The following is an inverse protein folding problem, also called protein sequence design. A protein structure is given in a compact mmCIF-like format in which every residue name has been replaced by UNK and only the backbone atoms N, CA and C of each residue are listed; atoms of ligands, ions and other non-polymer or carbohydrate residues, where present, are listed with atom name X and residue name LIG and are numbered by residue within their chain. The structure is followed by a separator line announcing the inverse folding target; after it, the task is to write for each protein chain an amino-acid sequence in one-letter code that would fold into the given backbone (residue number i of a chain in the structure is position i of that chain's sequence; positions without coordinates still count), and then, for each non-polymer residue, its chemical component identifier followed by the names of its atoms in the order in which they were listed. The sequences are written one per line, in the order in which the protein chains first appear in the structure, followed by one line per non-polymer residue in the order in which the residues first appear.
data_IF_985281894873
#
_entry.id   IF_985281894873
#
_cell.length_a   1.000
_cell.length_b   1.000
_cell.length_c   1.000
_cell.angle_alpha   90.00
_cell.angle_beta   90.00
_cell.angle_gamma   90.00
#
_symmetry.space_group_name_H-M   'P 1'
#
loop_
_entity.id
_entity.type
_entity.pdbx_description
1 polymer ?
#
# COMPACT_ATOMS: atom_id res chain seq x y z
N UNK A 1 -27.61 20.40 -15.89
CA UNK A 1 -27.20 19.95 -14.10
C UNK A 1 -25.60 18.39 -14.63
N UNK A 2 -25.97 18.03 -15.12
CA UNK A 2 -25.36 16.40 -15.17
C UNK A 2 -24.24 16.75 -15.90
N UNK A 3 -23.71 17.38 -16.81
CA UNK A 3 -22.69 17.72 -17.41
C UNK A 3 -21.67 18.53 -16.60
N UNK A 4 -22.19 19.59 -15.71
CA UNK A 4 -21.15 20.36 -14.61
C UNK A 4 -21.31 18.92 -13.34
N UNK A 5 -21.93 18.32 -12.92
CA UNK A 5 -21.58 16.98 -12.47
C UNK A 5 -20.68 16.16 -12.56
N UNK A 6 -20.48 15.57 -13.81
CA UNK A 6 -19.66 14.97 -14.84
C UNK A 6 -17.96 15.52 -15.15
N UNK A 7 -18.13 16.75 -15.15
CA UNK A 7 -17.32 17.55 -15.13
C UNK A 7 -16.42 17.60 -13.23
N UNK A 8 -17.08 18.09 -12.53
CA UNK A 8 -16.47 18.21 -11.26
C UNK A 8 -16.38 17.08 -10.90
N UNK A 9 -16.41 15.66 -11.09
CA UNK A 9 -16.10 14.57 -10.84
C UNK A 9 -15.02 14.07 -11.26
N UNK A 10 -14.40 14.21 -12.77
CA UNK A 10 -13.46 14.22 -13.65
C UNK A 10 -11.92 14.97 -13.09
N UNK A 11 -12.31 16.60 -12.38
CA UNK A 11 -11.53 17.51 -11.85
C UNK A 11 -11.04 16.76 -10.57
N UNK A 12 -11.92 16.22 -9.32
CA UNK A 12 -11.60 14.87 -8.47
C UNK A 12 -10.75 14.17 -8.74
N UNK A 13 -11.08 13.16 -9.72
CA UNK A 13 -10.34 12.08 -10.26
C UNK A 13 -9.09 13.16 -10.74
N UNK A 14 -9.00 13.73 -11.51
CA UNK A 14 -7.35 14.38 -11.89
C UNK A 14 -6.79 14.52 -10.48
N UNK A 15 -7.23 15.22 -9.46
CA UNK A 15 -6.48 16.02 -8.94
C UNK A 15 -6.33 14.90 -7.29
N UNK A 16 -6.60 13.45 -7.27
CA UNK A 16 -6.64 11.97 -7.14
C UNK A 16 -5.40 11.56 -7.61
N UNK A 17 -5.37 11.30 -9.01
CA UNK A 17 -4.33 10.67 -9.74
C UNK A 17 -3.24 11.91 -9.87
N UNK A 18 -2.93 12.92 -9.43
CA UNK A 18 -1.88 13.40 -9.12
C UNK A 18 -1.35 13.55 -8.19
N UNK A 19 -2.41 14.25 -6.70
CA UNK A 19 -1.86 13.55 -5.89
C UNK A 19 -1.13 12.24 -5.11
N UNK A 20 -1.79 10.98 -6.25
CA UNK A 20 -1.33 9.92 -5.56
C UNK A 20 0.51 10.11 -6.95
N UNK A 21 0.47 10.10 -7.54
CA UNK A 21 1.51 10.30 -8.53
C UNK A 21 2.86 10.90 -7.67
N UNK A 22 2.79 12.01 -7.17
CA UNK A 22 3.09 13.08 -5.90
C UNK A 22 3.88 12.13 -4.99
N UNK A 23 2.75 11.04 -4.16
CA UNK A 23 3.31 10.42 -3.07
C UNK A 23 4.40 9.30 -3.87
N UNK A 24 3.96 8.83 -5.18
CA UNK A 24 4.87 7.51 -5.58
C UNK A 24 6.19 8.25 -5.96
N UNK A 25 6.38 9.40 -6.17
CA UNK A 25 7.25 10.35 -6.65
C UNK A 25 8.17 10.24 -5.20
N UNK A 26 7.64 10.92 -4.47
CA UNK A 26 8.41 11.33 -2.85
C UNK A 26 8.91 9.97 -2.27
N UNK A 27 7.79 8.65 -2.19
CA UNK A 27 8.47 7.35 -1.97
C UNK A 27 9.69 7.02 -2.10
N UNK A 28 9.71 7.12 -3.94
CA UNK A 28 10.72 6.49 -4.95
C UNK A 28 12.67 7.34 -4.13
N UNK A 29 12.18 8.67 -4.06
CA UNK A 29 13.47 9.86 -3.53
C UNK A 29 13.90 9.54 -2.11
N UNK A 30 12.51 9.04 -1.24
CA UNK A 30 13.04 8.83 0.15
C UNK A 30 13.51 7.34 -0.01
N UNK A 31 13.55 6.44 -0.28
CA UNK A 31 14.18 5.43 -0.62
C UNK A 31 15.26 5.10 -1.43
N UNK A 32 15.60 5.74 -2.15
CA UNK A 32 17.18 6.56 -3.00
C UNK A 32 17.60 6.94 -1.59
N UNK A 33 17.27 8.05 -1.01
CA UNK A 33 17.99 8.62 -0.29
C UNK A 33 18.50 7.29 1.18
N UNK A 34 17.52 7.04 1.53
CA UNK A 34 17.63 5.76 2.93
C UNK A 34 18.62 4.61 2.23
N UNK A 35 18.82 4.09 0.85
CA UNK A 35 19.65 3.55 0.84
C UNK A 35 21.31 4.40 0.50
N UNK A 36 21.51 5.46 0.50
CA UNK A 36 22.41 5.85 0.54
C UNK A 36 22.98 6.85 1.74
N UNK A 37 21.96 6.45 2.82
CA UNK A 37 22.46 6.53 4.11
C UNK A 37 22.48 5.30 5.06
N UNK A 38 23.91 4.61 4.88
CA UNK A 38 23.74 3.79 6.18
C UNK A 38 24.33 4.33 7.18
N UNK A 39 23.09 4.62 8.22
CA UNK A 39 22.96 4.99 9.35
C UNK A 39 21.55 5.11 10.35
N UNK A 40 20.98 4.34 10.41
CA UNK A 40 19.40 4.19 11.10
C UNK A 40 19.94 4.70 12.83
N UNK A 41 19.52 6.54 12.95
CA UNK A 41 19.62 6.51 14.56
C UNK A 41 18.20 6.09 15.07
N UNK A 42 18.28 5.02 15.86
CA UNK A 42 17.59 4.85 17.09
C UNK A 42 17.15 6.10 17.70
N UNK A 43 15.30 6.35 17.84
CA UNK A 43 14.73 6.75 18.71
C UNK A 43 14.42 5.91 19.93
N UNK A 44 14.70 6.57 21.31
CA UNK A 44 14.40 5.95 22.86
C UNK A 44 13.49 7.21 23.24
N UNK A 45 12.38 6.43 23.78
CA UNK A 45 11.58 6.71 25.24
C UNK A 45 10.41 5.72 24.86
N UNK A 46 10.58 5.10 26.27
CA UNK A 46 9.76 4.49 27.30
C UNK A 46 9.02 3.03 27.17
N UNK A 47 9.58 2.46 28.74
CA UNK A 47 9.12 1.33 29.56
C UNK A 47 9.39 -0.06 28.09
N UNK A 48 10.14 -1.13 28.97
CA UNK A 48 10.17 -2.26 28.48
C UNK A 48 9.26 -2.86 27.88
N UNK A 49 7.94 -2.57 27.97
CA UNK A 49 6.83 -3.45 27.41
C UNK A 49 6.49 -2.58 25.94
N UNK A 50 7.14 -1.48 25.55
CA UNK A 50 6.61 -0.91 24.68
C UNK A 50 7.92 -0.93 23.91
N UNK A 51 9.27 -0.93 24.16
CA UNK A 51 10.49 -1.79 23.12
C UNK A 51 10.02 -3.59 22.66
N UNK A 52 9.32 -4.04 23.48
CA UNK A 52 9.37 -5.20 22.49
C UNK A 52 8.10 -5.28 21.92
N UNK A 53 7.21 -4.66 21.93
CA UNK A 53 6.06 -4.18 21.14
C UNK A 53 6.57 -3.44 19.62
N UNK A 54 7.62 -2.66 19.80
CA UNK A 54 8.19 -1.64 18.81
C UNK A 54 9.53 -2.89 18.11
N UNK A 55 9.84 -3.47 18.73
CA UNK A 55 10.48 -4.87 18.48
C UNK A 55 10.05 -5.66 16.97
N UNK A 56 9.13 -6.26 18.18
CA UNK A 56 8.19 -7.27 16.97
C UNK A 56 6.90 -6.38 16.00
N UNK A 57 7.00 -5.17 16.53
CA UNK A 57 6.19 -4.97 15.06
C UNK A 57 7.55 -4.46 13.97
N UNK A 58 8.69 -4.56 14.43
CA UNK A 58 9.99 -3.93 13.33
C UNK A 58 10.59 -4.99 12.37
N UNK A 59 10.28 -6.85 12.92
CA UNK A 59 10.33 -7.95 12.82
C UNK A 59 8.60 -8.12 11.54
N UNK A 60 7.58 -7.68 12.41
CA UNK A 60 6.38 -7.92 11.30
C UNK A 60 6.87 -7.10 9.98
N UNK A 61 6.94 -5.67 9.75
CA UNK A 61 7.35 -4.80 8.98
C UNK A 61 8.62 -5.49 7.99
N UNK A 62 9.42 -6.04 8.57
CA UNK A 62 10.10 -6.63 8.01
C UNK A 62 10.01 -8.02 7.10
N UNK A 63 9.06 -8.87 7.34
CA UNK A 63 8.26 -9.62 6.99
C UNK A 63 7.59 -9.43 5.94
N UNK A 64 6.75 -8.06 5.82
CA UNK A 64 6.20 -7.43 4.61
C UNK A 64 6.64 -6.83 3.49
N UNK A 65 7.89 -6.47 4.31
CA UNK A 65 8.71 -5.48 2.75
C UNK A 65 9.42 -6.47 2.43
N UNK A 66 10.48 -7.53 2.91
CA UNK A 66 11.29 -8.33 2.53
C UNK A 66 10.74 -9.42 1.86
N UNK A 67 9.89 -10.04 2.37
CA UNK A 67 9.16 -11.31 1.92
C UNK A 67 7.61 -11.03 1.15
N UNK A 68 7.54 -9.69 0.75
CA UNK A 68 6.32 -9.61 0.54
C UNK A 68 4.90 -10.81 1.36
N UNK A 69 5.34 -11.15 2.12
CA UNK A 69 4.15 -12.03 2.76
C UNK A 69 2.46 -11.99 2.71
N UNK A 70 2.20 -10.55 2.20
CA UNK A 70 1.07 -9.77 2.08
C UNK A 70 -0.11 -10.69 0.97
N UNK A 71 1.02 -11.06 0.22
CA UNK A 71 0.70 -11.65 -1.34
C UNK A 71 0.15 -13.02 -1.64
N UNK A 72 0.20 -13.44 0.19
CA UNK A 72 -0.39 -15.03 0.47
C UNK A 72 -1.77 -14.68 0.63
N UNK A 73 -3.00 -15.40 -0.31
CA UNK A 73 -4.02 -15.58 0.28
C UNK A 73 -4.61 -16.01 1.48
N UNK A 74 -4.03 -16.79 2.11
CA UNK A 74 -3.76 -18.05 3.06
C UNK A 74 -3.30 -17.09 4.60
N UNK A 75 -3.22 -15.76 4.32
CA UNK A 75 -2.18 -15.06 5.63
C UNK A 75 -3.47 -14.83 6.88
N UNK A 76 -2.98 -14.93 7.98
CA UNK A 76 -3.82 -14.94 9.13
C UNK A 76 -3.00 -14.80 10.28
N UNK A 77 -3.23 -13.83 11.08
CA UNK A 77 -2.49 -12.83 12.25
C UNK A 77 -1.72 -14.13 13.02
N UNK A 78 -2.54 -15.07 13.07
CA UNK A 78 -2.19 -16.84 13.78
C UNK A 78 -0.51 -17.25 13.01
N UNK A 79 -0.45 -17.41 12.12
CA UNK A 79 0.36 -17.86 11.17
C UNK A 79 1.66 -16.87 11.07
N UNK A 80 1.65 -15.60 11.17
CA UNK A 80 2.39 -14.66 11.37
C UNK A 80 2.86 -14.61 12.95
N UNK A 81 2.11 -14.65 13.99
CA UNK A 81 2.61 -15.49 15.13
C UNK A 81 3.04 -16.21 15.14
N UNK A 82 3.38 -17.36 15.12
CA UNK A 82 3.84 -18.08 15.20
C UNK A 82 5.57 -18.43 14.44
N UNK A 83 5.04 -17.75 13.45
CA UNK A 83 6.51 -17.77 12.57
C UNK A 83 7.27 -16.49 13.49
N UNK A 84 6.98 -15.43 14.07
CA UNK A 84 7.71 -14.58 14.94
C UNK A 84 7.81 -14.92 16.23
N UNK A 85 7.69 -16.47 16.96
CA UNK A 85 7.95 -16.93 18.16
C UNK A 85 7.08 -16.21 19.24
N UNK A 86 5.97 -15.31 18.81
CA UNK A 86 4.63 -14.49 19.65
C UNK A 86 3.15 -15.48 19.44
N UNK A 87 2.44 -14.80 20.41
CA UNK A 87 1.24 -14.80 19.79
C UNK A 87 0.37 -13.92 19.57
N UNK A 88 -1.05 -14.25 18.82
CA UNK A 88 -1.84 -13.70 18.32
C UNK A 88 -2.53 -12.11 19.19
N UNK A 89 -2.71 -12.00 20.13
CA UNK A 89 -2.95 -11.27 21.12
C UNK A 89 -1.34 -9.82 21.09
N UNK A 90 -0.65 -10.65 21.49
CA UNK A 90 0.84 -9.40 20.93
C UNK A 90 1.13 -9.04 19.68
N UNK A 91 0.95 -9.85 19.01
CA UNK A 91 1.17 -9.48 17.59
C UNK A 91 0.41 -8.70 17.43
N UNK A 92 -1.15 -8.13 17.72
CA UNK A 92 -2.36 -7.77 17.00
C UNK A 92 -2.39 -6.48 17.57
N UNK A 93 -2.08 -6.37 18.93
CA UNK A 93 -1.38 -5.63 20.13
C UNK A 93 -0.57 -4.60 19.81
N UNK A 94 1.00 -4.95 18.90
CA UNK A 94 2.20 -4.33 18.49
C UNK A 94 1.52 -3.61 17.25
N UNK A 95 1.21 -4.37 16.45
CA UNK A 95 0.62 -3.74 14.78
C UNK A 95 -0.80 -2.57 15.21
N UNK A 96 -1.37 -2.58 16.10
CA UNK A 96 -2.60 -1.53 16.60
C UNK A 96 -2.11 -0.46 17.02
N UNK A 97 -0.89 -0.90 17.83
CA UNK A 97 0.16 0.53 18.73
C UNK A 97 0.98 1.27 17.70
N UNK A 98 1.47 0.70 16.78
CA UNK A 98 2.72 1.29 16.23
C UNK A 98 1.89 1.91 14.69
N UNK A 99 0.50 0.85 14.33
CA UNK A 99 0.32 1.59 13.37
C UNK A 99 -1.36 1.83 12.70
N UNK A 100 -1.67 1.88 14.04
CA UNK A 100 -3.47 2.56 14.14
C UNK A 100 -4.30 1.58 13.39
N UNK A 101 -3.36 0.40 12.85
CA UNK A 101 -4.57 -0.71 11.88
C UNK A 101 -4.63 -1.92 12.75
N UNK A 102 -5.27 -2.44 12.33
CA UNK A 102 -5.39 -3.98 12.37
C UNK A 102 -5.00 -4.57 11.61
N UNK A 103 -4.47 -6.04 11.84
CA UNK A 103 -3.41 -6.59 11.00
C UNK A 103 -4.14 -6.84 9.95
N UNK A 104 -5.55 -7.07 9.60
CA UNK A 104 -5.64 -7.37 8.39
C UNK A 104 -6.00 -6.10 7.21
N UNK A 105 -6.18 -4.90 8.44
CA UNK A 105 -6.36 -3.30 7.73
C UNK A 105 -4.97 -3.14 7.13
N UNK A 106 -3.95 -3.22 8.10
CA UNK A 106 -2.51 -3.37 7.47
C UNK A 106 -1.93 -4.40 6.04
N UNK A 107 -2.72 -5.80 6.65
CA UNK A 107 -2.36 -6.43 4.99
C UNK A 107 -3.09 -5.97 3.77
N UNK A 108 -4.32 -5.29 4.12
CA UNK A 108 -4.68 -4.57 2.89
C UNK A 108 -3.87 -3.39 2.33
N UNK A 109 -3.72 -2.48 3.09
CA UNK A 109 -2.95 -1.76 2.96
C UNK A 109 -1.73 -1.99 2.29
N UNK A 110 -0.79 -2.98 2.62
CA UNK A 110 0.25 -3.03 1.72
C UNK A 110 0.13 -3.67 0.51
N UNK A 111 -1.50 -4.55 0.30
CA UNK A 111 -1.53 -4.64 -1.27
C UNK A 111 -2.12 -3.95 -1.95
N UNK A 112 -2.69 -2.74 -1.71
CA UNK A 112 -3.05 -1.63 -2.19
C UNK A 112 -2.01 -0.77 -2.11
N UNK A 113 -1.06 -0.67 -1.77
CA UNK A 113 0.12 0.31 -2.50
C UNK A 113 0.67 -0.31 -3.09
N UNK A 114 0.90 -1.73 -3.17
CA UNK A 114 1.43 -2.31 -3.82
C UNK A 114 0.98 -2.21 -5.81
N UNK A 115 -0.62 -2.29 -5.58
CA UNK A 115 -1.04 -2.41 -6.75
C UNK A 115 -1.18 -1.31 -7.29
N UNK A 116 -1.27 -0.03 -6.31
CA UNK A 116 -1.22 1.33 -6.70
C UNK A 116 0.77 1.63 -7.82
N UNK A 117 1.49 1.21 -7.06
CA UNK A 117 2.62 1.10 -8.05
C UNK A 117 2.37 0.51 -9.12
N UNK A 118 2.66 -0.54 -9.45
CA UNK A 118 2.26 -1.71 -10.24
C UNK A 118 1.38 -0.90 -11.55
N UNK A 119 -0.27 -0.20 -11.07
CA UNK A 119 -0.89 0.20 -11.94
C UNK A 119 -0.16 1.64 -12.55
N UNK A 120 0.56 2.15 -11.86
CA UNK A 120 1.21 3.72 -12.14
C UNK A 120 1.98 3.45 -13.33
N UNK A 121 2.83 1.82 -13.52
CA UNK A 121 3.37 1.97 -14.66
C UNK A 121 2.77 1.61 -16.22
N UNK A 122 3.14 2.65 -16.80
CA UNK A 122 2.71 2.57 -17.89
C UNK A 122 2.29 1.67 -19.31
N UNK A 123 3.57 0.81 -18.87
CA UNK A 123 3.75 -0.55 -19.76
C UNK A 123 3.67 -1.56 -19.40
N UNK A 124 2.88 -1.73 -18.18
CA UNK A 124 2.01 -2.72 -17.19
C UNK A 124 0.63 -2.97 -17.53
N UNK A 125 0.57 -4.23 -18.72
CA UNK A 125 -0.95 -4.18 -18.97
C UNK A 125 -1.67 -5.23 -18.23
N UNK A 126 -1.20 -5.67 -17.35
CA UNK A 126 -1.46 -6.71 -15.66
C UNK A 126 -3.33 -6.93 -15.76
N UNK A 127 -3.62 -7.98 -16.19
CA UNK A 127 -5.45 -7.68 -15.89
C UNK A 127 -5.40 -7.56 -15.00
N UNK A 128 -6.74 -7.04 -14.52
CA UNK A 128 -6.98 -6.53 -12.59
C UNK A 128 -7.51 -7.40 -12.04
N UNK A 129 -8.00 -8.57 -12.77
CA UNK A 129 -8.49 -10.01 -12.28
C UNK A 129 -7.27 -10.53 -12.02
N UNK A 130 -6.62 -10.57 -12.65
CA UNK A 130 -4.95 -11.55 -12.49
C UNK A 130 -3.99 -10.51 -10.97
N UNK A 131 -4.14 -9.36 -11.26
CA UNK A 131 -3.43 -8.35 -10.12
C UNK A 131 -4.16 -8.54 -8.78
N UNK A 132 -5.23 -8.78 -8.99
CA UNK A 132 -5.87 -9.08 -7.40
C UNK A 132 -5.78 -10.12 -6.91
N UNK A 133 -5.56 -11.50 -7.22
CA UNK A 133 -5.08 -12.74 -7.14
C UNK A 133 -3.85 -13.10 -6.47
N UNK A 134 -2.65 -12.40 -7.55
CA UNK A 134 -1.11 -12.07 -7.27
C UNK A 134 -1.01 -11.10 -5.76
N UNK A 135 -2.15 -10.06 -5.49
CA UNK A 135 -1.82 -9.29 -4.35
C UNK A 135 -2.74 -9.85 -3.19
N UNK A 136 -3.45 -11.47 -3.51
CA UNK A 136 -3.59 -11.94 -2.41
C UNK A 136 -4.79 -11.79 -2.32
N UNK A 137 -6.20 -11.13 -2.74
CA UNK A 137 -7.08 -11.27 -2.41
C UNK A 137 -8.28 -12.34 -3.01
N UNK A 138 -9.34 -12.80 -1.83
CA UNK A 138 -9.74 -13.66 -2.41
C UNK A 138 -10.89 -13.63 -3.90
N UNK A 139 -11.51 -12.48 -4.25
CA UNK A 139 -11.70 -11.87 -5.17
C UNK A 139 -11.80 -10.68 -5.90
N UNK A 140 -11.67 -10.41 -7.48
CA UNK A 140 -10.95 -9.10 -7.61
C UNK A 140 -12.14 -7.99 -7.16
N UNK A 141 -13.33 -8.25 -7.04
CA UNK A 141 -14.84 -7.44 -6.33
C UNK A 141 -14.01 -6.84 -5.51
N UNK A 142 -13.35 -7.83 -4.33
CA UNK A 142 -12.96 -7.54 -3.15
C UNK A 142 -11.59 -6.56 -3.14
N UNK A 143 -10.62 -7.18 -3.93
CA UNK A 143 -9.63 -6.02 -4.18
C UNK A 143 -10.28 -4.96 -4.86
N UNK A 144 -11.31 -4.45 -5.96
CA UNK A 144 -11.85 -3.48 -6.28
C UNK A 144 -12.54 -2.53 -5.65
N UNK A 145 -13.23 -3.21 -4.28
CA UNK A 145 -13.45 -2.38 -3.30
C UNK A 145 -12.84 -1.35 -2.67
N UNK A 146 -12.03 -2.27 -2.07
CA UNK A 146 -10.82 -1.81 -1.43
C UNK A 146 -10.17 -1.01 -1.74
N UNK A 147 -9.50 -0.92 -3.29
CA UNK A 147 -8.96 -0.03 -3.95
C UNK A 147 -9.44 1.28 -4.03
N UNK A 148 -10.89 1.00 -4.11
CA UNK A 148 -11.77 2.24 -4.67
C UNK A 148 -11.48 3.21 -2.98
N UNK A 149 -12.43 1.94 -2.08
CA UNK A 149 -12.15 2.75 -0.40
C UNK A 149 -10.65 3.69 -0.65
N UNK A 150 -9.34 2.73 -0.39
CA UNK A 150 -8.48 3.60 -0.06
C UNK A 150 -7.81 4.56 -1.50
N UNK A 151 -8.30 4.48 -2.23
CA UNK A 151 -7.52 5.59 -3.26
C UNK A 151 -8.89 6.44 -3.66
N UNK A 152 -9.76 6.11 -3.38
CA UNK A 152 -10.91 7.15 -3.90
C UNK A 152 -11.60 6.88 -5.12
N UNK A 153 -11.10 6.26 -6.66
CA UNK A 153 -11.15 5.31 -7.59
C UNK A 153 -11.36 3.67 -7.78
N UNK A 154 -11.62 3.46 -8.91
CA UNK A 154 -11.58 2.12 -9.51
C UNK A 154 -10.72 1.68 -9.63
N UNK A 155 -9.74 0.58 -9.73
CA UNK A 155 -8.00 0.30 -10.31
C UNK A 155 -8.35 0.49 -11.87
N UNK A 156 -9.11 0.32 -12.83
CA UNK A 156 -9.12 0.54 -14.14
C UNK A 156 -8.98 2.00 -14.32
N UNK A 157 -10.03 2.97 -13.51
CA UNK A 157 -9.88 4.30 -14.01
C UNK A 157 -8.41 4.71 -13.25
N UNK A 158 -8.05 4.61 -12.48
CA UNK A 158 -6.88 4.40 -11.63
C UNK A 158 -5.45 4.80 -13.05
N UNK A 159 -5.66 3.13 -13.53
CA UNK A 159 -5.40 2.89 -14.58
C UNK A 159 -4.43 3.79 -15.77
N UNK A 160 -5.51 3.96 -16.41
CA UNK A 160 -6.12 5.04 -16.43
C UNK A 160 -5.85 6.32 -17.06
N UNK A 161 -5.89 7.10 -15.70
CA UNK A 161 -5.92 8.51 -15.52
C UNK A 161 -3.91 8.27 -15.86
N UNK A 162 -3.33 7.96 -15.14
CA UNK A 162 -2.21 7.35 -15.05
C UNK A 162 -1.19 7.91 -16.10
N UNK A 163 -1.98 6.40 -17.20
CA UNK A 163 -1.21 6.61 -18.71
C UNK A 163 -1.36 7.84 -19.00
N UNK A 164 -2.55 8.34 -18.89
CA UNK A 164 -2.87 9.76 -19.51
C UNK A 164 -2.02 10.33 -19.13
N UNK A 165 -2.11 10.90 -18.10
CA UNK A 165 -0.90 12.03 -17.59
C UNK A 165 0.46 11.62 -18.02
N UNK A 166 1.11 10.63 -17.89
CA UNK A 166 2.67 10.15 -18.62
C UNK A 166 2.31 10.35 -19.97
N UNK A 167 1.36 10.76 -21.27
CA UNK A 167 1.53 10.35 -22.55
C UNK A 167 1.32 12.50 -22.30
N UNK A 168 0.49 12.98 -21.81
CA UNK A 168 0.41 14.07 -21.77
C UNK A 168 1.74 15.01 -21.46
N UNK A 169 2.62 14.34 -20.27
CA UNK A 169 3.85 14.68 -20.20
C UNK A 169 5.22 14.39 -21.11
N UNK A 170 4.82 13.44 -22.00
CA UNK A 170 5.69 13.45 -23.23
C UNK A 170 5.58 14.45 -24.28
N UNK A 171 4.30 14.63 -24.66
CA UNK A 171 3.81 15.60 -25.56
C UNK A 171 4.30 16.99 -25.39
N UNK A 172 4.61 17.57 -23.98
CA UNK A 172 4.79 18.80 -23.53
C UNK A 172 6.19 18.93 -23.74
N UNK A 173 7.54 18.42 -23.92
CA UNK A 173 9.09 17.99 -23.70
C UNK A 173 9.10 18.01 -25.30
#
# INVERSE_FOLDING_TARGET
ALFIAYRRKNQRYRQIVRQQHELIQKEKTIKELYSQSEGGRKYTVSSLSDEKGQALFSEFEKLMRTEKIYRRSDITVDKIADRLETNRTYLSRAINENSGMSFSQYINSCRIDEARHILSETDNDIQIKALAYELGFATPETFSATFKRSIGMLPTKFRKEMRRMYNDARETN
#
